data_IF_112008682358
#
_entry.id   IF_112008682358
#
_cell.length_a   1.000
_cell.length_b   1.000
_cell.length_c   1.000
_cell.angle_alpha   90.00
_cell.angle_beta   90.00
_cell.angle_gamma   90.00
#
_symmetry.space_group_name_H-M   'P 1'
#
loop_
_entity.id
_entity.type
_entity.pdbx_description
1 polymer ?
#
# COMPACT_ATOMS: atom_id res chain seq x y z
N UNK A 1 -28.42 -0.76 36.35
CA UNK A 1 -27.10 -1.68 36.00
C UNK A 1 -27.35 -2.52 35.09
N UNK A 2 -27.50 -2.72 33.94
CA UNK A 2 -26.87 -4.24 32.82
C UNK A 2 -26.45 -3.24 31.89
N UNK A 3 -25.61 -3.48 31.39
CA UNK A 3 -24.31 -3.57 30.39
C UNK A 3 -25.02 -3.50 28.65
N UNK A 4 -24.48 -2.33 28.50
CA UNK A 4 -24.85 -2.01 26.79
C UNK A 4 -24.24 -3.65 25.78
N UNK A 5 -25.00 -3.76 24.48
CA UNK A 5 -24.71 -4.35 23.69
C UNK A 5 -23.57 -3.74 22.79
N UNK A 6 -22.64 -4.04 22.88
CA UNK A 6 -21.05 -4.15 22.07
C UNK A 6 -21.45 -4.80 20.86
N UNK A 7 -22.02 -3.87 19.53
CA UNK A 7 -21.86 -3.95 18.24
C UNK A 7 -20.68 -4.44 17.72
N UNK A 8 -20.78 -5.74 17.19
CA UNK A 8 -19.08 -6.49 16.99
C UNK A 8 -18.19 -5.78 15.59
N UNK A 9 -18.03 -5.19 15.29
CA UNK A 9 -16.94 -4.92 14.29
C UNK A 9 -16.30 -6.18 13.91
N UNK A 10 -16.35 -6.59 13.06
CA UNK A 10 -16.08 -8.05 12.54
C UNK A 10 -14.56 -7.84 11.63
N UNK A 11 -13.54 -8.51 12.07
CA UNK A 11 -12.27 -8.00 11.68
C UNK A 11 -11.84 -9.46 10.86
N UNK A 12 -11.77 -8.45 9.74
CA UNK A 12 -11.05 -9.09 8.86
C UNK A 12 -10.13 -9.88 8.97
N UNK A 13 -9.49 -11.46 9.80
CA UNK A 13 -8.31 -11.50 10.34
C UNK A 13 -7.84 -12.38 8.90
N UNK A 14 -6.81 -11.23 8.10
CA UNK A 14 -5.72 -11.87 7.64
C UNK A 14 -4.89 -12.81 8.56
N UNK A 15 -4.85 -14.33 8.20
CA UNK A 15 -4.15 -15.07 8.97
C UNK A 15 -2.62 -14.73 8.96
N UNK A 16 -2.60 -14.45 10.31
CA UNK A 16 -0.77 -14.09 10.56
C UNK A 16 -0.11 -15.27 10.66
N UNK A 17 1.02 -15.20 9.16
CA UNK A 17 1.75 -16.10 9.40
C UNK A 17 2.12 -15.83 8.04
N UNK A 18 1.96 -15.28 6.68
CA UNK A 18 2.51 -15.20 5.55
C UNK A 18 3.15 -14.15 5.53
N UNK A 19 4.21 -13.59 5.85
CA UNK A 19 5.27 -12.60 5.83
C UNK A 19 5.18 -12.01 4.65
N UNK A 20 4.40 -11.79 3.74
CA UNK A 20 4.85 -10.53 2.62
C UNK A 20 6.14 -10.33 2.42
N UNK A 21 6.59 -10.59 1.51
CA UNK A 21 8.46 -10.27 2.06
C UNK A 21 8.70 -10.14 0.78
N UNK A 22 8.70 -10.20 -0.37
CA UNK A 22 9.00 -10.46 -1.75
C UNK A 22 8.55 -9.17 -1.97
N UNK A 23 9.10 -7.57 -2.06
CA UNK A 23 9.28 -6.60 -3.05
C UNK A 23 9.00 -6.81 -4.31
N UNK A 24 7.85 -6.17 -5.12
CA UNK A 24 7.70 -6.03 -6.25
C UNK A 24 7.99 -4.93 -6.61
N UNK A 25 7.54 -3.99 -6.03
CA UNK A 25 8.64 -2.16 -5.99
C UNK A 25 8.41 -1.23 -5.00
N UNK A 26 9.55 -1.25 -5.48
CA UNK A 26 9.83 0.09 -4.13
C UNK A 26 10.41 1.32 -4.67
N UNK A 27 9.80 2.64 -4.06
CA UNK A 27 10.24 3.41 -4.32
C UNK A 27 10.58 4.21 -2.87
N UNK A 28 11.41 4.78 -2.73
CA UNK A 28 12.01 5.81 -2.32
C UNK A 28 12.29 7.45 -2.57
N UNK A 29 11.75 8.01 -2.53
CA UNK A 29 11.87 9.97 -2.86
C UNK A 29 11.48 10.58 -1.91
N UNK A 30 11.15 11.72 -2.22
CA UNK A 30 11.14 12.89 -1.70
C UNK A 30 9.45 13.42 -2.83
N UNK A 31 8.54 13.87 -1.29
CA UNK A 31 7.64 15.08 -1.90
C UNK A 31 7.58 16.04 -2.01
N UNK A 32 6.99 16.81 -2.91
CA UNK A 32 7.93 18.38 -2.55
C UNK A 32 6.57 19.04 -3.04
N UNK A 33 6.39 19.90 -1.85
CA UNK A 33 5.15 20.89 -1.91
C UNK A 33 5.06 21.98 -1.11
N UNK A 34 4.58 23.58 -1.44
CA UNK A 34 4.66 24.39 -0.42
C UNK A 34 5.92 24.54 0.04
N UNK A 35 7.36 25.14 -0.96
CA UNK A 35 8.36 24.58 -0.64
C UNK A 35 8.85 23.76 0.84
N UNK A 36 8.32 22.68 1.10
CA UNK A 36 9.23 21.64 1.56
C UNK A 36 9.48 20.59 0.58
N UNK A 37 9.86 19.38 1.49
CA UNK A 37 10.56 18.15 1.11
C UNK A 37 10.10 17.41 2.78
N UNK A 38 9.39 15.93 2.00
CA UNK A 38 8.91 14.90 2.51
C UNK A 38 9.41 14.09 2.39
N UNK A 39 10.26 12.91 3.03
CA UNK A 39 10.53 11.62 2.80
C UNK A 39 9.64 10.97 3.07
N UNK A 40 9.35 10.01 1.35
CA UNK A 40 8.09 9.17 0.94
C UNK A 40 8.81 8.00 0.70
N UNK A 41 8.47 6.45 1.12
CA UNK A 41 8.65 5.38 1.18
C UNK A 41 7.53 4.82 0.21
N UNK A 42 7.48 3.98 -0.40
CA UNK A 42 6.42 2.95 -0.74
C UNK A 42 6.69 1.81 -1.36
N UNK A 43 5.97 0.77 -0.84
CA UNK A 43 6.83 -0.69 -1.37
C UNK A 43 5.46 -1.15 -1.25
N UNK A 44 5.48 -2.13 -3.03
CA UNK A 44 4.54 -3.36 -3.13
C UNK A 44 4.80 -4.60 -2.83
N UNK A 45 4.49 -5.65 -2.24
CA UNK A 45 4.75 -6.93 -1.59
C UNK A 45 3.77 -7.43 -3.11
N UNK A 46 4.70 -8.91 -3.29
CA UNK A 46 4.36 -9.67 -4.00
C UNK A 46 3.25 -10.28 -4.09
N UNK A 47 1.92 -10.74 -4.62
CA UNK A 47 0.98 -11.02 -4.73
C UNK A 47 1.10 -12.41 -3.87
N UNK A 48 -0.17 -12.48 -2.53
CA UNK A 48 0.22 -14.00 -1.98
C UNK A 48 -1.45 -14.44 -1.87
N UNK A 49 -1.71 -15.46 -1.72
CA UNK A 49 -2.92 -15.98 -1.68
C UNK A 49 -3.57 -15.69 -0.64
N UNK A 50 -5.03 -15.29 -0.78
CA UNK A 50 -5.62 -15.50 0.54
C UNK A 50 -6.74 -16.70 0.99
N UNK A 51 -7.01 -16.19 2.05
CA UNK A 51 -8.37 -17.39 2.84
C UNK A 51 -9.47 -17.81 1.82
N UNK A 52 -10.29 -16.64 0.80
CA UNK A 52 -10.40 -16.90 0.03
C UNK A 52 -10.70 -17.42 -0.77
N UNK A 53 -9.12 -17.85 -1.40
CA UNK A 53 -9.36 -18.02 -2.85
C UNK A 53 -8.76 -17.29 -3.95
N UNK A 54 -8.81 -15.55 -3.56
CA UNK A 54 -7.89 -14.61 -4.12
C UNK A 54 -6.45 -14.18 -3.95
N UNK A 55 -6.13 -13.36 -4.80
CA UNK A 55 -4.77 -12.79 -4.53
C UNK A 55 -4.73 -11.64 -4.02
N UNK A 56 -3.91 -10.74 -3.33
CA UNK A 56 -3.73 -9.94 -2.74
C UNK A 56 -2.32 -9.40 -2.76
N UNK A 57 -2.12 -7.89 -2.78
CA UNK A 57 -0.96 -7.57 -2.62
C UNK A 57 -0.75 -6.75 -1.32
N UNK A 58 -0.09 -6.81 -0.65
CA UNK A 58 0.19 -5.42 0.17
C UNK A 58 1.16 -4.41 -0.14
N UNK A 59 0.20 -3.00 0.09
CA UNK A 59 1.11 -1.72 -0.14
C UNK A 59 1.01 -0.72 1.00
N UNK A 60 2.63 -0.59 1.38
CA UNK A 60 2.68 0.43 2.10
C UNK A 60 3.23 1.29 1.82
N UNK A 61 2.70 2.76 2.48
CA UNK A 61 3.07 3.73 2.20
C UNK A 61 2.76 4.90 3.48
N UNK A 62 3.29 4.68 4.51
CA UNK A 62 3.11 5.68 5.91
C UNK A 62 2.86 7.13 5.98
N UNK A 63 3.09 7.39 4.90
CA UNK A 63 3.38 8.96 4.80
C UNK A 63 2.01 9.24 4.19
N UNK A 64 1.03 8.73 3.50
CA UNK A 64 0.08 8.92 2.61
C UNK A 64 -0.89 7.83 2.63
N UNK A 65 -0.71 6.74 3.39
CA UNK A 65 -1.76 5.54 3.62
C UNK A 65 -2.18 5.62 5.27
N UNK A 66 -1.45 6.31 6.15
CA UNK A 66 -1.28 5.36 6.90
C UNK A 66 -1.32 4.46 7.61
N UNK A 67 -2.52 3.27 7.59
CA UNK A 67 -2.33 2.18 7.61
C UNK A 67 -1.69 1.69 6.35
N UNK A 68 -0.87 0.25 6.57
CA UNK A 68 -0.85 -0.88 5.00
C UNK A 68 -2.42 -0.71 4.22
N UNK A 69 -2.18 -1.12 3.02
CA UNK A 69 -3.59 -1.68 1.98
C UNK A 69 -3.08 -2.87 2.06
N UNK A 70 -4.19 -3.43 1.42
CA UNK A 70 -4.37 -4.42 0.59
C UNK A 70 -5.48 -4.38 -0.69
N UNK A 71 -4.40 -4.98 -1.47
CA UNK A 71 -5.29 -4.75 -2.94
C UNK A 71 -5.24 -6.11 -3.83
N UNK A 72 -6.96 -6.19 -3.87
CA UNK A 72 -7.32 -8.32 -4.05
C UNK A 72 -7.06 -8.10 -5.27
N UNK A 73 -7.18 -8.98 -5.85
CA UNK A 73 -7.08 -9.41 -7.51
C UNK A 73 -7.25 -10.84 -7.61
N UNK A 74 -8.41 -11.82 -8.32
CA UNK A 74 -9.14 -12.65 -8.89
C UNK A 74 -7.71 -13.73 -9.07
N UNK A 75 -6.53 -13.50 -9.68
CA UNK A 75 -5.12 -14.53 -9.60
C UNK A 75 -3.88 -13.20 -9.54
N UNK A 76 -2.78 -13.30 -9.59
CA UNK A 76 -1.55 -12.70 -9.28
C UNK A 76 -1.33 -11.93 -9.93
N UNK A 77 -1.90 -12.33 -11.31
CA UNK A 77 -1.24 -11.04 -12.07
C UNK A 77 -1.97 -9.86 -11.85
N UNK A 78 -3.30 -10.17 -11.93
CA UNK A 78 -4.63 -8.98 -11.32
C UNK A 78 -4.17 -8.41 -10.31
N UNK A 79 -4.09 -9.41 -9.44
CA UNK A 79 -3.66 -8.18 -8.03
C UNK A 79 -2.19 -7.60 -8.21
N UNK A 80 -0.91 -7.61 -8.64
CA UNK A 80 -0.32 -6.69 -9.04
C UNK A 80 -0.34 -5.83 -9.66
N UNK A 81 -1.23 -5.73 -10.76
CA UNK A 81 -1.73 -4.74 -12.31
C UNK A 81 -2.33 -3.82 -11.18
N UNK A 82 -3.43 -4.09 -10.27
CA UNK A 82 -4.09 -3.55 -9.72
C UNK A 82 -3.50 -2.51 -8.68
N UNK A 83 -2.29 -3.31 -7.73
CA UNK A 83 -1.64 -2.83 -7.28
C UNK A 83 -0.75 -1.58 -7.06
N UNK A 84 -0.22 -1.61 -8.81
CA UNK A 84 0.96 -0.72 -9.37
C UNK A 84 0.14 0.49 -9.86
N UNK A 85 -1.17 0.04 -9.94
CA UNK A 85 -2.03 0.85 -10.86
C UNK A 85 -2.58 1.84 -9.41
N UNK A 86 -2.85 1.30 -8.20
CA UNK A 86 -3.32 2.33 -6.94
C UNK A 86 -2.51 2.79 -7.07
N UNK A 87 -1.08 2.76 -6.88
CA UNK A 87 0.37 3.56 -6.08
C UNK A 87 0.75 4.64 -7.36
N UNK A 88 0.26 4.48 -9.08
CA UNK A 88 0.42 4.99 -9.74
C UNK A 88 -0.73 6.30 -9.76
N UNK A 89 -1.71 6.04 -9.37
CA UNK A 89 -3.04 7.35 -9.00
C UNK A 89 -2.50 7.21 -7.83
N UNK A 90 -2.48 7.10 -6.72
CA UNK A 90 -2.09 7.42 -5.46
C UNK A 90 -1.04 8.74 -5.94
N UNK A 91 0.20 8.73 -6.80
CA UNK A 91 1.16 9.44 -7.02
C UNK A 91 0.91 10.74 -8.18
N UNK A 92 0.03 10.70 -8.59
CA UNK A 92 0.07 11.35 -10.02
C UNK A 92 -0.12 12.36 -9.98
N UNK A 93 -0.35 13.25 -9.09
CA UNK A 93 -0.71 14.64 -8.93
C UNK A 93 0.81 15.50 -8.13
N UNK A 94 1.46 14.37 -7.78
CA UNK A 94 2.70 14.83 -6.52
C UNK A 94 3.90 14.54 -7.25
N UNK A 95 4.53 15.83 -6.87
CA UNK A 95 5.89 16.05 -7.38
C UNK A 95 7.18 15.36 -6.58
N UNK A 96 7.56 14.44 -7.26
CA UNK A 96 8.51 13.18 -6.81
C UNK A 96 9.47 13.86 -7.35
N UNK A 97 10.42 13.84 -6.26
CA UNK A 97 12.07 14.19 -6.62
C UNK A 97 13.12 13.03 -5.76
N UNK A 98 14.39 13.41 -6.28
CA UNK A 98 15.40 12.73 -5.63
C UNK A 98 16.63 12.93 -4.63
N UNK A 99 17.19 12.23 -4.11
CA UNK A 99 18.03 13.39 -2.89
C UNK A 99 18.38 14.44 -3.09
N UNK A 100 18.73 14.99 -4.34
CA UNK A 100 19.50 15.82 -5.30
C UNK A 100 18.87 17.20 -5.54
N UNK A 101 16.78 17.04 -5.05
CA UNK A 101 15.84 17.71 -6.02
C UNK A 101 15.49 17.14 -7.38
N UNK A 102 16.14 16.47 -7.69
CA UNK A 102 15.76 16.09 -9.24
C UNK A 102 14.28 15.07 -9.50
N UNK A 103 13.15 15.71 -10.59
CA UNK A 103 12.21 15.15 -10.83
C UNK A 103 12.61 13.72 -11.47
N UNK A 104 11.33 13.09 -10.81
CA UNK A 104 11.54 11.18 -10.87
C UNK A 104 10.55 11.39 -11.61
N UNK A 105 10.46 10.90 -12.68
CA UNK A 105 9.37 9.93 -13.27
C UNK A 105 8.94 8.57 -13.57
N UNK A 106 6.99 8.67 -12.43
CA UNK A 106 6.73 7.47 -12.20
C UNK A 106 5.30 7.02 -12.74
#
# INVERSE_FOLDING_TARGET
MSDPVSTIFEKASVKQGTEMTEAILSIDAFIEGNNQRAPLQIIVFAPERTDQSEYACLVRAPSLLGPDKLIYGIDQEQAKSLAIGFVKRLLKDKRLVDGSGKALKF
#
